data_IF_940678872286
#
_entry.id   IF_940678872286
#
_cell.length_a   1.000
_cell.length_b   1.000
_cell.length_c   1.000
_cell.angle_alpha   90.00
_cell.angle_beta   90.00
_cell.angle_gamma   90.00
#
_symmetry.space_group_name_H-M   'P 1'
#
loop_
_entity.id
_entity.type
_entity.pdbx_description
1 polymer ?
#
# COMPACT_ATOMS: atom_id res chain seq x y z
N UNK A 1 -1.31 -16.84 -7.83
CA UNK A 1 -0.40 -15.86 -7.64
C UNK A 1 -0.86 -14.46 -8.21
N UNK A 2 -1.42 -13.57 -7.28
CA UNK A 2 -1.46 -12.41 -7.74
C UNK A 2 -0.98 -11.43 -7.54
N UNK A 3 -0.14 -11.19 -8.30
CA UNK A 3 0.89 -9.92 -8.33
C UNK A 3 0.26 -8.56 -8.24
N UNK A 4 0.98 -8.25 -6.81
CA UNK A 4 0.12 -6.66 -6.93
C UNK A 4 0.96 -5.98 -6.85
N UNK A 5 0.98 -4.98 -7.26
CA UNK A 5 1.38 -3.30 -7.61
C UNK A 5 1.53 -3.09 -6.45
N UNK A 6 3.10 -3.23 -5.74
CA UNK A 6 3.64 -2.67 -4.45
C UNK A 6 3.87 -1.63 -4.16
N UNK A 7 4.48 -0.57 -5.41
CA UNK A 7 4.76 0.86 -5.45
C UNK A 7 3.56 1.88 -5.06
N UNK A 8 2.14 0.92 -5.85
CA UNK A 8 1.30 2.16 -5.89
C UNK A 8 0.81 1.23 -4.24
N UNK A 9 0.80 0.40 -3.49
CA UNK A 9 0.17 0.15 -2.27
C UNK A 9 1.00 0.62 -1.46
N UNK A 10 2.29 0.45 -1.16
CA UNK A 10 3.25 2.00 -0.81
C UNK A 10 3.11 3.38 -0.76
N UNK A 11 2.85 3.90 -1.69
CA UNK A 11 2.14 4.88 -2.24
C UNK A 11 0.97 5.41 -1.04
N UNK A 12 0.16 4.47 -1.64
CA UNK A 12 -1.72 4.54 -0.79
C UNK A 12 -1.32 4.64 0.50
N UNK A 13 -0.24 3.56 1.33
CA UNK A 13 -0.27 3.53 2.38
C UNK A 13 0.88 4.17 3.26
N UNK A 14 1.40 5.47 2.64
CA UNK A 14 2.07 6.72 2.88
C UNK A 14 1.20 7.85 3.10
N UNK A 15 0.09 7.79 2.27
CA UNK A 15 -0.75 8.96 2.00
C UNK A 15 -1.68 8.67 2.90
N UNK A 16 -2.21 7.20 3.49
CA UNK A 16 -2.96 7.33 4.63
C UNK A 16 -2.65 7.34 5.97
N UNK A 17 -1.28 7.01 5.91
CA UNK A 17 -0.32 7.67 6.90
C UNK A 17 -0.68 8.95 7.19
N UNK A 18 -0.82 9.89 6.10
CA UNK A 18 -0.73 11.09 6.26
C UNK A 18 -2.21 12.15 6.17
N UNK A 19 -3.21 11.14 5.99
CA UNK A 19 -4.29 11.67 5.81
C UNK A 19 -4.91 12.38 6.39
N UNK A 20 -4.59 12.92 7.71
CA UNK A 20 -4.97 13.47 8.91
C UNK A 20 -5.90 14.96 8.33
N UNK A 21 -6.69 15.08 8.84
CA UNK A 21 -7.41 16.27 8.35
C UNK A 21 -7.91 16.59 6.95
N UNK A 22 -7.79 15.72 5.92
CA UNK A 22 -8.26 15.88 4.34
C UNK A 22 -8.70 14.16 3.82
N UNK A 23 -9.58 14.29 3.02
CA UNK A 23 -10.01 13.33 2.15
C UNK A 23 -9.10 11.83 1.40
N UNK A 24 -8.90 10.71 2.03
CA UNK A 24 -8.30 10.47 1.43
C UNK A 24 -9.14 9.94 -0.25
N UNK A 25 -7.89 9.96 -0.96
CA UNK A 25 -8.24 9.91 -2.75
C UNK A 25 -7.52 9.01 -3.21
N UNK A 26 -7.72 8.10 -3.67
CA UNK A 26 -6.68 6.64 -3.90
C UNK A 26 -6.47 7.18 -5.55
N UNK A 27 -7.76 7.74 -6.08
CA UNK A 27 -7.50 7.61 -7.55
C UNK A 27 -6.54 9.62 -8.11
N UNK A 28 -6.33 10.31 -7.13
CA UNK A 28 -5.36 11.31 -7.41
C UNK A 28 -3.95 10.95 -7.07
N UNK A 29 -3.81 9.82 -5.82
CA UNK A 29 -2.93 9.31 -5.94
C UNK A 29 -1.78 8.81 -6.68
N UNK A 30 -3.04 7.55 -7.53
CA UNK A 30 -2.14 7.11 -8.73
C UNK A 30 -1.98 8.09 -9.68
N UNK A 31 -2.63 8.90 -9.72
CA UNK A 31 -1.97 9.85 -11.04
C UNK A 31 -0.90 10.80 -10.42
N UNK A 32 -0.44 11.29 -9.84
CA UNK A 32 0.51 11.44 -9.06
C UNK A 32 1.74 10.58 -8.99
N UNK A 33 1.45 9.20 -9.01
CA UNK A 33 2.52 8.23 -9.12
C UNK A 33 2.89 7.91 -10.35
N UNK A 34 1.81 7.95 -11.22
CA UNK A 34 2.15 7.80 -12.67
C UNK A 34 2.85 8.61 -12.96
N UNK A 35 3.04 9.63 -12.36
CA UNK A 35 3.34 11.55 -13.22
C UNK A 35 5.11 11.16 -12.43
N UNK A 36 5.27 10.64 -11.13
CA UNK A 36 6.31 11.00 -10.71
C UNK A 36 7.42 9.32 -11.38
N UNK A 37 6.57 8.48 -11.78
CA UNK A 37 7.57 7.24 -12.62
C UNK A 37 7.65 7.59 -13.87
N UNK A 38 6.88 8.62 -14.52
CA UNK A 38 7.36 8.99 -16.03
C UNK A 38 8.02 10.35 -15.88
N UNK A 39 7.99 11.19 -14.61
CA UNK A 39 10.05 11.78 -14.63
C UNK A 39 11.19 11.06 -14.06
N UNK A 40 11.10 9.99 -13.80
CA UNK A 40 12.04 9.00 -13.17
C UNK A 40 12.27 8.02 -14.78
N UNK A 41 11.58 8.28 -15.34
CA UNK A 41 12.07 7.32 -17.19
C UNK A 41 11.10 6.33 -17.36
N UNK A 42 10.30 5.73 -16.46
CA UNK A 42 9.55 4.48 -16.40
C UNK A 42 8.15 4.66 -17.45
N UNK A 43 7.66 4.37 -17.96
CA UNK A 43 6.64 4.08 -18.88
C UNK A 43 5.40 3.40 -17.93
N UNK A 44 4.38 4.11 -17.73
CA UNK A 44 2.88 4.05 -17.22
C UNK A 44 1.95 3.62 -18.15
N UNK A 45 1.61 1.80 -18.94
CA UNK A 45 0.83 1.89 -20.27
C UNK A 45 -0.23 2.41 -19.55
N UNK A 46 -1.33 2.47 -18.45
CA UNK A 46 -2.36 2.57 -18.68
C UNK A 46 -2.88 3.50 -17.18
N UNK A 47 -2.71 4.79 -17.08
CA UNK A 47 -3.46 5.42 -16.11
C UNK A 47 -4.65 5.30 -15.64
N UNK A 48 -5.49 5.04 -16.27
CA UNK A 48 -7.03 4.25 -15.88
C UNK A 48 -7.48 3.48 -15.76
N UNK A 49 -6.57 2.15 -15.65
CA UNK A 49 -6.14 1.44 -15.24
C UNK A 49 -5.74 1.31 -13.65
N UNK A 50 -4.88 2.07 -13.62
CA UNK A 50 -3.68 2.19 -12.39
C UNK A 50 -5.03 2.82 -11.17
N UNK A 51 -5.87 4.19 -12.00
CA UNK A 51 -6.38 4.37 -10.94
C UNK A 51 -8.22 3.60 -10.62
N UNK A 52 -7.82 2.67 -11.22
CA UNK A 52 -9.47 1.52 -10.81
C UNK A 52 -8.66 0.89 -9.80
N UNK A 53 -7.11 0.17 -9.86
CA UNK A 53 -6.76 -0.86 -8.94
C UNK A 53 -6.18 0.06 -7.82
N UNK A 54 -6.10 1.39 -7.46
CA UNK A 54 -5.40 2.27 -6.42
C UNK A 54 -7.18 2.40 -5.49
N UNK A 55 -8.13 2.29 -6.54
CA UNK A 55 -9.40 2.05 -5.47
C UNK A 55 -10.05 0.96 -4.85
N UNK A 56 -9.53 -0.25 -5.89
CA UNK A 56 -9.27 -1.72 -5.25
C UNK A 56 -8.48 -2.03 -4.04
N UNK A 57 -7.39 -1.57 -4.09
CA UNK A 57 -6.73 -1.47 -2.98
C UNK A 57 -6.99 -0.66 -1.86
N UNK A 58 -7.33 0.33 -1.88
CA UNK A 58 -7.93 1.02 -0.58
C UNK A 58 -9.31 0.08 -0.10
N UNK A 59 -10.42 -0.42 -0.70
CA UNK A 59 -11.18 -2.00 -0.33
C UNK A 59 -10.54 -2.75 0.19
N UNK A 60 -9.26 -3.43 -0.77
CA UNK A 60 -8.65 -4.32 0.11
C UNK A 60 -8.08 -3.99 1.05
N UNK A 61 -6.96 -3.20 1.55
CA UNK A 61 -6.52 -3.24 2.39
C UNK A 61 -7.22 -2.63 3.96
N UNK A 62 -8.36 -1.62 3.63
CA UNK A 62 -9.33 -1.72 4.58
C UNK A 62 -10.31 -3.44 4.78
N UNK A 63 -10.86 -3.96 3.97
CA UNK A 63 -11.31 -5.10 4.07
C UNK A 63 -10.22 -6.87 5.06
N UNK A 64 -9.23 -6.05 4.42
CA UNK A 64 -8.38 -7.53 5.45
C UNK A 64 -7.65 -6.31 6.56
N UNK A 65 -7.79 -5.33 6.97
CA UNK A 65 -7.70 -4.93 8.86
C UNK A 65 -6.54 -3.99 7.97
N UNK A 66 -5.31 -3.41 7.48
CA UNK A 66 -4.45 -3.02 7.16
C UNK A 66 -4.80 -1.50 7.25
N UNK A 67 -5.41 -1.00 7.23
CA UNK A 67 -6.16 0.19 7.60
C UNK A 67 -7.80 0.31 8.13
N UNK A 68 -7.93 1.12 8.60
CA UNK A 68 -9.29 1.55 9.85
C UNK A 68 -9.80 2.94 9.22
N UNK A 69 -10.60 3.30 9.38
CA UNK A 69 -11.34 4.47 9.40
C UNK A 69 -10.73 5.67 10.26
N UNK A 70 -10.30 6.75 10.24
CA UNK A 70 -9.49 7.36 11.09
C UNK A 70 -10.94 8.12 11.68
N UNK A 71 -10.24 7.66 13.07
CA UNK A 71 -11.19 8.57 14.55
C UNK A 71 -11.25 10.08 14.68
N UNK A 72 -12.74 10.50 14.28
CA UNK A 72 -12.46 11.67 14.36
C UNK A 72 -11.97 12.67 15.48
N UNK A 73 -12.04 12.43 15.98
CA UNK A 73 -10.46 12.91 17.60
C UNK A 73 -9.33 12.92 17.04
N UNK A 74 -8.72 12.14 16.13
CA UNK A 74 -7.44 12.22 15.30
C UNK A 74 -7.74 12.67 14.07
N UNK A 75 -8.66 13.64 13.71
CA UNK A 75 -8.74 14.23 12.34
C UNK A 75 -9.48 13.46 11.18
N UNK A 76 -10.32 12.42 11.42
CA UNK A 76 -10.89 11.76 11.13
C UNK A 76 -12.34 12.95 10.35
N UNK A 77 -12.32 12.50 9.17
CA UNK A 77 -13.29 13.15 7.72
C UNK A 77 -14.32 12.08 7.85
N UNK A 78 -14.21 10.78 7.81
CA UNK A 78 -15.38 9.81 7.03
C UNK A 78 -14.98 9.17 5.95
N UNK A 79 -14.11 10.05 5.54
CA UNK A 79 -13.62 9.27 4.47
C UNK A 79 -12.16 9.45 4.17
N UNK A 80 -11.09 9.67 4.95
CA UNK A 80 -9.83 8.97 5.34
C UNK A 80 -10.07 7.84 6.38
N UNK A 81 -8.08 7.79 6.64
CA UNK A 81 -7.73 6.33 7.51
C UNK A 81 -6.80 6.33 7.87
N UNK A 82 -6.41 5.47 9.21
CA UNK A 82 -4.91 5.28 9.95
C UNK A 82 -4.40 3.85 9.23
N UNK A 83 -3.17 4.21 9.76
CA UNK A 83 -2.45 2.92 9.91
C UNK A 83 -2.96 1.70 10.82
N UNK A 84 -3.40 0.30 10.76
CA UNK A 84 -3.07 -0.45 11.72
C UNK A 84 -1.96 -1.06 11.96
N UNK A 85 -1.60 -1.95 13.30
CA UNK A 85 -0.04 -2.53 13.67
C UNK A 85 -0.28 -2.91 11.68
N UNK A 86 -0.90 -4.02 11.61
CA UNK A 86 -0.65 -4.73 10.16
C UNK A 86 -0.33 -4.14 9.08
N UNK A 87 -1.12 -2.34 8.52
CA UNK A 87 -0.72 -1.43 7.85
C UNK A 87 0.70 -1.06 7.82
N UNK A 88 1.20 -1.01 9.10
CA UNK A 88 2.45 -0.39 9.52
C UNK A 88 3.61 -1.16 9.45
N UNK A 89 3.40 -2.41 9.23
CA UNK A 89 4.28 -3.18 9.44
C UNK A 89 4.70 -3.94 7.78
N UNK A 90 3.07 -3.66 7.27
CA UNK A 90 3.64 -3.97 5.40
C UNK A 90 4.12 -2.56 5.03
N UNK A 91 3.89 -1.43 5.59
CA UNK A 91 4.16 -0.46 4.72
C UNK A 91 5.68 -0.16 5.22
N UNK A 92 5.98 -0.78 6.67
CA UNK A 92 7.92 -0.80 6.73
C UNK A 92 8.43 -2.14 5.92
N UNK A 93 8.27 -2.71 5.54
CA UNK A 93 8.17 -3.86 4.86
C UNK A 93 8.88 -3.49 3.20
N UNK A 94 7.72 -2.74 3.14
CA UNK A 94 7.76 -2.09 1.38
C UNK A 94 9.24 -1.00 1.52
N UNK A 95 9.04 -0.25 1.97
CA UNK A 95 10.07 0.79 2.27
C UNK A 95 11.67 0.36 2.84
N UNK A 96 11.28 -0.34 3.50
CA UNK A 96 12.76 -1.14 3.58
C UNK A 96 13.83 -2.28 2.11
N UNK A 97 12.38 -2.26 1.02
CA UNK A 97 13.30 -2.72 -0.17
C UNK A 97 13.74 -1.21 -1.07
N UNK A 98 15.34 -1.29 -0.65
CA UNK A 98 16.08 -0.27 -0.35
C UNK A 98 16.81 -0.85 -1.89
N UNK A 99 16.80 -0.11 -3.29
CA UNK A 99 17.68 -0.73 -4.45
C UNK A 99 18.74 -1.76 -3.87
N UNK A 100 18.51 -2.98 -4.65
CA UNK A 100 19.87 -4.11 -4.27
C UNK A 100 19.66 -4.92 -2.91
N UNK A 101 18.53 -4.68 -2.14
CA UNK A 101 17.76 -5.37 -1.07
C UNK A 101 16.11 -5.91 -1.43
N UNK A 102 15.95 -7.33 -2.67
CA UNK A 102 14.74 -7.44 -2.92
C UNK A 102 14.25 -8.39 -2.36
N UNK A 103 14.89 -8.53 -0.92
CA UNK A 103 14.19 -9.57 -0.27
C UNK A 103 12.63 -9.41 0.21
N UNK A 104 11.98 -8.23 0.63
CA UNK A 104 11.05 -7.93 1.18
C UNK A 104 9.80 -8.55 0.36
N UNK A 105 9.77 -7.67 -0.43
CA UNK A 105 9.20 -7.81 -1.99
C UNK A 105 9.14 -8.33 -2.74
N UNK A 106 9.95 -9.51 -2.70
CA UNK A 106 9.89 -10.71 -3.72
C UNK A 106 9.69 -11.81 -2.93
N UNK A 107 9.54 -12.28 -1.43
CA UNK A 107 9.05 -12.85 -0.81
C UNK A 107 7.77 -12.82 -0.60
N UNK A 108 7.01 -11.48 -0.64
CA UNK A 108 5.55 -11.02 -0.59
C UNK A 108 5.07 -11.66 -2.02
N UNK A 109 5.93 -11.38 -3.02
CA UNK A 109 5.37 -11.67 -4.78
C UNK A 109 5.13 -13.17 -4.40
N UNK A 110 6.11 -13.92 -4.03
CA UNK A 110 6.25 -15.63 -4.00
C UNK A 110 5.44 -16.14 -3.55
N UNK A 111 4.12 -15.46 -2.40
CA UNK A 111 2.93 -16.07 -2.16
C UNK A 111 1.61 -16.04 -3.44
N UNK A 112 0.80 -16.81 -2.71
CA UNK A 112 -0.48 -16.70 -3.85
C UNK A 112 -1.16 -15.85 -3.33
N UNK A 113 -1.56 -15.51 -2.46
CA UNK A 113 -2.24 -14.07 -2.33
C UNK A 113 -1.02 -12.85 -0.91
N UNK A 114 -0.37 -12.51 -1.21
CA UNK A 114 0.65 -11.73 -0.04
C UNK A 114 -0.22 -10.91 0.88
N UNK A 115 -1.51 -10.29 0.63
CA UNK A 115 -2.36 -9.15 1.41
C UNK A 115 -3.22 -10.13 2.30
N UNK A 116 -3.46 -11.55 2.14
CA UNK A 116 -4.35 -12.41 3.00
C UNK A 116 -3.59 -12.44 4.76
N UNK A 117 -4.57 -11.91 5.46
CA UNK A 117 -4.27 -11.96 6.78
C UNK A 117 -3.22 -12.94 7.15
N UNK A 118 -3.12 -14.51 6.92
CA UNK A 118 -2.85 -15.43 8.00
C UNK A 118 -1.53 -15.47 6.82
N UNK A 119 -1.55 -15.18 5.78
CA UNK A 119 -0.23 -15.58 4.68
C UNK A 119 0.82 -14.35 5.26
N UNK A 120 0.22 -13.05 5.23
CA UNK A 120 1.31 -11.44 5.47
C UNK A 120 1.95 -11.92 6.75
N UNK A 121 0.87 -12.31 7.84
CA UNK A 121 1.15 -13.00 9.18
C UNK A 121 2.17 -13.85 9.58
N UNK A 122 2.12 -14.40 8.74
CA UNK A 122 3.71 -15.69 8.43
C UNK A 122 4.81 -15.16 7.29
N UNK A 123 4.32 -14.33 6.64
CA UNK A 123 5.47 -14.04 5.44
C UNK A 123 6.56 -12.77 6.33
N UNK A 124 5.51 -11.55 6.94
CA UNK A 124 6.67 -10.71 7.74
C UNK A 124 7.18 -11.19 8.80
N UNK A 125 7.09 -12.46 9.65
CA UNK A 125 7.03 -13.09 11.06
C UNK A 125 8.81 -13.44 10.41
N UNK A 126 8.43 -14.14 9.38
CA UNK A 126 10.16 -14.77 8.63
C UNK A 126 10.87 -13.53 8.23
N UNK A 127 10.49 -12.71 7.72
CA UNK A 127 11.65 -11.26 7.47
C UNK A 127 12.12 -10.26 8.43
N UNK A 128 11.13 -10.40 9.50
CA UNK A 128 11.54 -9.27 11.13
C UNK A 128 13.05 -10.52 11.75
N UNK A 129 13.41 -11.68 10.90
CA UNK A 129 14.25 -12.77 11.67
C UNK A 129 15.30 -12.75 11.18
N UNK A 130 15.35 -12.38 9.43
CA UNK A 130 16.38 -12.21 8.64
C UNK A 130 17.59 -11.16 8.54
#
# INVERSE_FOLDING_TARGET
MTTYNWDLIERLLHEVQNSAGHNFTPRPYAEQHAAQKAAEGETIENLDHLKTVAGEYEKLLLLRGYIEPRPEDEGGTGANYILTARGSRLLSLLDSSIPGNDHPRQVLDEQEDALDEATFDEVASKAQIA
#
